data_IF_534151803067
#
_entry.id   IF_534151803067
#
_cell.length_a   1.000
_cell.length_b   1.000
_cell.length_c   1.000
_cell.angle_alpha   90.00
_cell.angle_beta   90.00
_cell.angle_gamma   90.00
#
_symmetry.space_group_name_H-M   'P 1'
#
loop_
_entity.id
_entity.type
_entity.pdbx_description
1 polymer ?
#
# COMPACT_ATOMS: atom_id res chain seq x y z
N UNK A 1 2.64 7.76 -9.02
CA UNK A 1 3.18 7.34 -7.61
C UNK A 1 2.73 9.10 -6.79
N UNK A 2 3.89 9.70 -7.38
CA UNK A 2 3.83 11.45 -6.92
C UNK A 2 2.79 12.37 -6.98
N UNK A 3 1.53 11.82 -8.02
CA UNK A 3 0.62 12.81 -8.19
C UNK A 3 -0.49 11.65 -6.76
N UNK A 4 -0.50 10.55 -6.18
CA UNK A 4 -1.59 9.55 -5.45
C UNK A 4 -0.91 10.21 -4.09
N UNK A 5 0.15 10.74 -4.05
CA UNK A 5 0.88 11.07 -2.87
C UNK A 5 0.52 12.63 -2.75
N UNK A 6 0.47 13.44 -3.23
CA UNK A 6 0.02 15.27 -3.65
C UNK A 6 -1.27 14.61 -3.55
N UNK A 7 -2.60 14.47 -4.39
CA UNK A 7 -3.75 14.31 -4.68
C UNK A 7 -4.16 12.70 -4.96
N UNK A 8 -4.70 12.05 -4.31
CA UNK A 8 -4.78 10.37 -4.25
C UNK A 8 -6.11 10.17 -5.59
N UNK A 9 -7.27 11.35 -5.20
CA UNK A 9 -8.36 11.37 -6.32
C UNK A 9 -7.75 11.39 -8.28
N UNK A 10 -7.33 12.35 -8.21
CA UNK A 10 -5.86 13.19 -9.20
C UNK A 10 -5.10 11.08 -9.63
N UNK A 11 -4.88 10.75 -8.54
CA UNK A 11 -4.20 9.38 -8.93
C UNK A 11 -4.82 8.45 -9.34
N UNK A 12 -5.87 8.83 -8.79
CA UNK A 12 -6.99 7.41 -9.10
C UNK A 12 -8.15 8.18 -10.47
N UNK A 13 -7.93 9.37 -11.32
CA UNK A 13 -8.99 9.44 -12.38
C UNK A 13 -10.12 10.17 -11.58
N UNK A 14 -10.25 10.23 -10.55
CA UNK A 14 -11.52 10.39 -9.80
C UNK A 14 -12.92 9.19 -9.92
N UNK A 15 -12.25 8.24 -10.64
CA UNK A 15 -13.46 6.79 -10.38
C UNK A 15 -12.41 5.55 -9.88
N UNK A 16 -13.58 4.62 -9.12
CA UNK A 16 -12.86 3.58 -8.68
C UNK A 16 -13.13 2.60 -10.12
N UNK A 17 -12.30 1.01 -9.87
CA UNK A 17 -12.12 0.25 -10.96
C UNK A 17 -13.33 -0.33 -11.65
N UNK A 18 -14.63 -0.05 -11.33
CA UNK A 18 -16.21 0.08 -11.54
C UNK A 18 -16.61 1.24 -12.42
N UNK A 19 -15.75 2.39 -11.99
CA UNK A 19 -16.43 3.58 -12.84
C UNK A 19 -17.21 4.58 -12.26
N UNK A 20 -17.52 3.88 -11.07
CA UNK A 20 -18.19 4.50 -9.56
C UNK A 20 -17.15 5.82 -9.36
N UNK A 21 -17.67 6.79 -9.65
CA UNK A 21 -17.13 8.13 -9.16
C UNK A 21 -16.84 8.30 -7.55
N UNK A 22 -15.25 8.42 -7.36
CA UNK A 22 -15.26 8.71 -5.65
C UNK A 22 -15.99 9.11 -4.97
N UNK A 23 -16.81 10.36 -4.85
CA UNK A 23 -17.46 11.46 -4.42
C UNK A 23 -18.73 10.42 -4.25
N UNK A 24 -18.90 9.12 -4.65
CA UNK A 24 -19.93 8.61 -4.20
C UNK A 24 -19.80 7.68 -3.26
N UNK A 25 -17.91 7.49 -2.65
CA UNK A 25 -17.80 6.49 -2.19
C UNK A 25 -17.69 7.26 -0.94
N UNK A 26 -18.46 6.58 0.30
CA UNK A 26 -18.62 7.11 1.85
C UNK A 26 -16.66 7.14 2.35
N UNK A 27 -16.24 6.03 2.31
CA UNK A 27 -14.57 5.63 2.25
C UNK A 27 -13.82 6.88 2.03
N UNK A 28 -14.07 7.61 0.82
CA UNK A 28 -13.37 8.32 0.71
C UNK A 28 -13.66 9.94 0.98
N UNK A 29 -15.08 10.00 1.59
CA UNK A 29 -15.07 11.09 2.48
C UNK A 29 -13.73 11.58 3.45
N UNK A 30 -13.03 12.71 3.33
CA UNK A 30 -11.78 13.53 3.52
C UNK A 30 -10.48 12.85 3.31
N UNK A 31 -10.54 12.00 3.10
CA UNK A 31 -9.32 11.11 1.86
C UNK A 31 -8.66 12.19 0.71
N UNK A 32 -8.22 12.72 0.82
CA UNK A 32 -7.58 13.72 -0.17
C UNK A 32 -5.94 13.27 -0.71
N UNK A 33 -5.25 13.01 -0.05
CA UNK A 33 -3.75 12.40 -0.13
C UNK A 33 -3.50 11.01 0.62
N UNK A 34 -2.35 10.37 -0.24
CA UNK A 34 -1.89 9.45 0.45
C UNK A 34 -1.03 9.91 2.03
N UNK A 35 -0.75 11.08 2.51
CA UNK A 35 0.28 11.36 3.35
C UNK A 35 -0.92 11.65 4.56
N UNK A 36 -1.99 11.48 3.95
CA UNK A 36 -3.16 11.52 5.33
C UNK A 36 -3.59 9.86 5.93
N UNK A 37 -3.00 9.07 5.16
CA UNK A 37 -3.13 7.98 5.66
C UNK A 37 -2.65 7.19 6.81
N UNK A 38 -2.94 6.68 7.93
CA UNK A 38 -2.74 6.24 9.08
C UNK A 38 -2.26 5.05 8.74
N UNK A 39 -2.06 4.03 7.58
CA UNK A 39 -1.29 2.83 7.69
C UNK A 39 -1.26 2.42 6.02
N UNK A 40 -0.11 2.11 5.16
CA UNK A 40 -0.45 1.69 3.68
C UNK A 40 -0.54 0.27 3.77
N UNK A 41 -1.64 -0.25 3.57
CA UNK A 41 -1.10 -2.14 2.94
C UNK A 41 -1.20 -2.18 1.73
N UNK A 42 -0.25 -2.75 1.66
CA UNK A 42 0.31 -3.72 -0.24
C UNK A 42 -0.13 -5.38 -0.28
N UNK A 43 -0.88 -5.43 -1.02
CA UNK A 43 -1.29 -6.70 -0.62
C UNK A 43 -0.85 -6.85 -2.57
N UNK A 44 -0.06 -7.86 -2.84
CA UNK A 44 0.87 -8.29 -3.89
C UNK A 44 0.73 -9.97 -3.90
N UNK A 45 0.44 -10.06 -5.27
CA UNK A 45 1.04 -11.57 -5.86
C UNK A 45 1.96 -11.66 -6.88
N UNK A 46 2.83 -10.88 -7.22
CA UNK A 46 3.94 -10.68 -8.57
C UNK A 46 5.07 -10.43 -8.27
N UNK A 47 5.78 -10.77 -9.18
CA UNK A 47 7.47 -10.84 -9.01
C UNK A 47 7.69 -9.85 -9.79
N UNK A 48 8.53 -8.58 -9.73
CA UNK A 48 8.90 -8.24 -8.55
C UNK A 48 7.90 -7.24 -7.72
N UNK A 49 8.16 -7.53 -6.37
CA UNK A 49 6.91 -6.81 -5.23
C UNK A 49 7.20 -5.46 -5.69
N UNK A 50 5.60 -4.98 -5.99
CA UNK A 50 5.51 -3.29 -6.10
C UNK A 50 5.80 -2.50 -4.75
N UNK A 51 5.95 -3.49 -3.48
CA UNK A 51 6.13 -2.72 -1.85
C UNK A 51 7.12 -2.34 -1.80
N UNK A 52 7.79 -2.62 -2.17
CA UNK A 52 9.37 -1.50 -2.09
C UNK A 52 9.58 -0.62 -3.09
N UNK A 53 8.53 -0.36 -3.78
CA UNK A 53 8.37 1.03 -4.83
C UNK A 53 7.52 2.04 -3.71
N UNK A 54 6.17 1.28 -3.17
CA UNK A 54 6.12 1.99 -2.02
C UNK A 54 6.48 2.08 -0.70
N UNK A 55 7.71 1.51 -0.12
CA UNK A 55 8.33 1.66 0.53
C UNK A 55 9.19 2.62 0.78
N UNK A 56 9.60 3.03 -0.77
CA UNK A 56 10.89 3.74 -1.05
C UNK A 56 10.07 5.16 -1.21
N UNK A 57 9.00 5.70 -1.63
CA UNK A 57 8.14 6.79 -2.55
C UNK A 57 7.29 7.11 -1.71
N UNK A 58 6.72 6.33 -0.61
CA UNK A 58 5.57 6.73 0.36
C UNK A 58 5.78 6.83 2.01
N UNK A 59 5.90 5.07 1.98
CA UNK A 59 6.50 5.23 3.76
C UNK A 59 7.66 5.62 4.37
N UNK A 60 8.56 5.68 3.70
CA UNK A 60 9.82 6.48 4.31
C UNK A 60 10.13 8.13 4.27
N UNK A 61 9.50 7.99 2.68
CA UNK A 61 9.95 9.61 3.26
C UNK A 61 8.36 10.93 3.68
N UNK A 62 7.40 9.98 3.86
CA UNK A 62 6.19 11.11 4.49
C UNK A 62 5.69 9.70 5.93
N UNK A 63 6.65 8.90 6.66
CA UNK A 63 6.80 8.29 7.92
C UNK A 63 5.18 7.58 7.66
N UNK A 64 4.52 7.21 7.24
CA UNK A 64 3.48 6.48 7.04
C UNK A 64 3.50 4.84 7.05
N UNK A 65 3.18 4.73 8.41
CA UNK A 65 3.32 2.92 8.41
C UNK A 65 2.74 1.77 7.96
N UNK A 66 3.48 1.05 7.41
CA UNK A 66 3.61 0.34 5.92
C UNK A 66 3.39 -1.49 6.19
N UNK A 67 2.22 -2.25 5.86
CA UNK A 67 2.30 -3.53 6.29
C UNK A 67 2.37 -4.39 4.63
N UNK A 68 2.41 -5.74 4.60
CA UNK A 68 2.88 -6.27 3.40
C UNK A 68 1.58 -7.91 3.58
N UNK A 69 1.30 -7.96 2.40
CA UNK A 69 0.66 -9.66 2.24
C UNK A 69 1.05 -9.99 0.82
N UNK A 70 1.99 -10.94 0.99
CA UNK A 70 2.67 -11.69 0.28
C UNK A 70 2.87 -13.17 -0.33
N UNK A 71 2.68 -13.52 -1.48
CA UNK A 71 3.03 -15.21 -1.74
C UNK A 71 3.88 -15.74 -0.73
N UNK A 72 3.66 -16.98 -0.33
CA UNK A 72 5.18 -17.68 0.33
C UNK A 72 6.42 -17.88 -0.37
N UNK A 73 6.00 -17.96 -2.02
CA UNK A 73 7.40 -17.86 -2.53
C UNK A 73 8.35 -16.78 -2.92
N UNK A 74 7.69 -15.47 -2.04
CA UNK A 74 8.28 -14.09 -2.12
C UNK A 74 8.71 -13.50 -0.31
N UNK A 75 7.93 -14.26 0.40
CA UNK A 75 7.93 -14.29 1.57
C UNK A 75 9.58 -14.26 2.04
N UNK A 76 10.69 -14.98 1.34
CA UNK A 76 12.28 -14.79 1.90
C UNK A 76 12.46 -13.21 1.55
N UNK A 77 12.20 -12.76 0.17
CA UNK A 77 12.78 -11.78 -0.57
C UNK A 77 11.91 -9.99 0.52
N UNK A 78 11.07 -10.31 1.08
CA UNK A 78 10.32 -9.61 2.10
C UNK A 78 11.12 -9.34 3.32
N UNK A 79 10.98 -10.50 3.56
CA UNK A 79 11.50 -10.61 5.17
C UNK A 79 13.14 -9.57 5.49
N UNK A 80 13.75 -9.39 4.68
CA UNK A 80 14.36 -8.32 5.71
C UNK A 80 14.18 -7.14 5.99
N UNK A 81 13.00 -6.44 4.69
CA UNK A 81 12.19 -5.38 5.23
C UNK A 81 11.32 -5.07 6.51
N UNK A 82 10.49 -6.77 7.10
CA UNK A 82 10.03 -6.94 7.90
C UNK A 82 10.99 -6.86 9.03
N UNK A 83 11.87 -7.59 9.16
CA UNK A 83 13.04 -7.78 9.93
C UNK A 83 13.65 -6.41 10.70
N UNK A 84 14.30 -5.62 9.69
CA UNK A 84 14.49 -4.15 9.70
C UNK A 84 13.19 -3.38 10.57
N UNK A 85 12.07 -3.70 10.89
CA UNK A 85 10.96 -3.03 11.44
C UNK A 85 10.75 -1.87 9.96
N UNK A 86 11.18 -2.03 8.88
CA UNK A 86 10.68 -0.57 7.90
C UNK A 86 9.05 -1.10 7.41
N UNK A 87 8.85 -2.97 7.74
CA UNK A 87 7.56 -3.31 7.42
C UNK A 87 7.09 -3.41 9.42
N UNK A 88 6.08 -2.80 9.23
CA UNK A 88 5.24 -2.70 10.68
C UNK A 88 3.69 -4.27 10.76
N UNK A 89 3.44 -5.17 9.55
CA UNK A 89 3.42 -6.16 9.90
C UNK A 89 3.43 -7.35 7.86
N UNK A 90 3.66 -8.61 7.76
CA UNK A 90 3.83 -8.95 7.02
C UNK A 90 2.83 -10.31 6.99
N UNK A 91 1.84 -10.58 5.84
CA UNK A 91 1.09 -12.08 5.97
C UNK A 91 2.07 -12.31 4.63
N UNK A 92 2.55 -13.33 4.77
CA UNK A 92 3.57 -14.71 3.83
C UNK A 92 2.87 -15.64 3.69
N UNK A 93 1.85 -15.70 2.94
CA UNK A 93 1.00 -16.45 2.62
C UNK A 93 -0.21 -17.20 3.14
N UNK A 94 -0.65 -18.19 2.95
CA UNK A 94 -1.94 -18.58 3.10
C UNK A 94 -1.96 -18.73 5.04
N UNK A 95 -0.59 -19.38 5.63
CA UNK A 95 -0.50 -18.93 7.17
C UNK A 95 -0.40 -18.18 7.47
N UNK A 96 0.31 -17.21 7.12
CA UNK A 96 0.34 -15.81 7.51
C UNK A 96 -0.87 -15.09 7.34
N UNK A 97 -2.48 -15.57 6.81
CA UNK A 97 -3.51 -14.76 6.58
C UNK A 97 -4.50 -15.44 7.40
N UNK A 98 -4.70 -16.40 8.35
CA UNK A 98 -5.41 -16.46 9.64
C UNK A 98 -5.16 -15.82 10.86
#
# INVERSE_FOLDING_TARGET
MKKMVDNFWEGAAYVDMQGTPLEQLPIMQGFKSLKDADLLIDMMAVVPSPAQNYLKMVSIPYGIPMAIGTTAIQAPTEMPFYSSGQYKGMLAGLRGAA
#
